data_IF_591443743346
#
_entry.id   IF_591443743346
#
_cell.length_a   1.000
_cell.length_b   1.000
_cell.length_c   1.000
_cell.angle_alpha   90.00
_cell.angle_beta   90.00
_cell.angle_gamma   90.00
#
_symmetry.space_group_name_H-M   'P 1'
#
loop_
_entity.id
_entity.type
_entity.pdbx_description
1 polymer ?
#
# COMPACT_ATOMS: atom_id res chain seq x y z
N UNK A 1 33.87 20.57 -7.54
CA UNK A 1 33.40 20.77 -6.47
C UNK A 1 34.00 20.01 -5.08
N UNK A 2 35.29 20.09 -4.17
CA UNK A 2 35.81 19.49 -3.05
C UNK A 2 35.18 19.53 -2.19
N UNK A 3 34.29 18.24 -1.95
CA UNK A 3 33.52 17.71 -0.73
C UNK A 3 34.71 17.91 0.51
N UNK A 4 34.54 18.76 1.64
CA UNK A 4 35.24 18.82 2.62
C UNK A 4 35.33 17.34 3.38
N UNK A 5 36.68 16.59 3.45
CA UNK A 5 36.81 15.40 3.93
C UNK A 5 36.35 15.17 5.28
N UNK A 6 36.41 15.96 6.23
CA UNK A 6 35.24 16.32 7.62
C UNK A 6 33.96 15.65 6.93
N UNK A 7 33.65 16.51 6.12
CA UNK A 7 31.95 16.35 5.68
C UNK A 7 31.47 14.64 5.22
N UNK A 8 32.22 14.55 4.38
CA UNK A 8 32.48 13.63 4.52
C UNK A 8 32.03 12.12 4.90
N UNK A 9 33.44 12.15 5.57
CA UNK A 9 33.61 11.30 7.12
C UNK A 9 32.65 11.76 8.13
N UNK A 10 31.82 12.35 8.32
CA UNK A 10 30.09 12.59 9.12
C UNK A 10 29.51 12.30 8.50
N UNK A 11 29.12 12.46 7.42
CA UNK A 11 27.61 11.64 6.42
C UNK A 11 28.35 10.39 6.39
N UNK A 12 29.12 9.47 6.51
CA UNK A 12 29.79 8.05 6.50
C UNK A 12 29.18 7.67 8.20
N UNK A 13 29.81 8.03 9.07
CA UNK A 13 29.50 8.16 10.28
C UNK A 13 28.23 7.92 10.62
N UNK A 14 27.26 8.88 10.04
CA UNK A 14 25.54 9.02 10.36
C UNK A 14 25.13 7.72 9.51
N UNK A 15 25.44 7.68 8.46
CA UNK A 15 24.73 6.53 7.79
C UNK A 15 25.28 5.02 8.42
N UNK A 16 26.61 5.01 9.02
CA UNK A 16 26.91 3.71 9.96
C UNK A 16 26.02 3.89 10.76
N UNK A 17 25.77 4.47 11.69
CA UNK A 17 24.93 4.85 13.18
C UNK A 17 23.55 4.36 13.13
N UNK A 18 22.98 4.88 11.97
CA UNK A 18 21.98 4.70 11.10
C UNK A 18 21.89 2.90 10.31
N UNK A 19 22.62 2.41 9.61
CA UNK A 19 22.58 1.10 9.84
C UNK A 19 22.47 0.58 10.79
N UNK A 20 23.27 0.44 11.80
CA UNK A 20 24.17 -0.14 12.99
C UNK A 20 22.26 -0.29 14.35
N UNK A 21 22.20 1.28 14.30
CA UNK A 21 20.08 1.18 14.65
C UNK A 21 19.81 0.56 14.11
N UNK A 22 19.48 0.11 12.75
CA UNK A 22 18.60 -0.40 11.70
C UNK A 22 18.98 -1.99 11.98
N UNK A 23 19.90 -2.21 12.11
CA UNK A 23 19.96 -3.90 11.89
C UNK A 23 20.04 -4.08 14.13
N UNK A 24 20.04 -3.27 14.76
CA UNK A 24 19.63 -3.83 16.10
C UNK A 24 18.44 -3.41 16.50
N UNK A 25 17.73 -2.86 15.73
CA UNK A 25 16.04 -2.55 16.17
C UNK A 25 15.11 -3.83 16.00
N UNK A 26 14.66 -4.08 17.16
CA UNK A 26 13.65 -4.98 17.77
C UNK A 26 12.93 -5.45 16.00
N UNK A 27 12.75 -6.99 15.64
CA UNK A 27 12.26 -7.19 14.43
C UNK A 27 10.35 -7.11 14.88
N UNK A 28 10.16 -6.11 14.95
CA UNK A 28 8.88 -5.67 14.84
C UNK A 28 8.07 -6.14 13.49
N UNK A 29 8.47 -6.76 12.23
CA UNK A 29 7.79 -7.46 11.39
C UNK A 29 6.06 -7.38 11.72
N UNK A 30 5.55 -7.99 12.55
CA UNK A 30 4.34 -8.71 12.99
C UNK A 30 3.43 -6.96 13.39
N UNK A 31 4.24 -6.21 14.19
CA UNK A 31 3.37 -5.16 14.38
C UNK A 31 2.97 -4.36 13.16
N UNK A 32 4.05 -3.94 12.40
CA UNK A 32 4.25 -3.35 10.92
C UNK A 32 3.19 -4.07 10.30
N UNK A 33 3.61 -5.13 10.21
CA UNK A 33 2.25 -5.65 9.18
C UNK A 33 0.49 -5.93 9.50
N UNK A 34 0.20 -5.87 10.72
CA UNK A 34 -0.50 -5.36 11.80
C UNK A 34 -1.13 -4.11 11.02
N UNK A 35 0.05 -3.03 11.51
CA UNK A 35 -0.62 -1.69 11.66
C UNK A 35 -1.01 -1.68 9.75
N UNK A 36 0.04 -1.85 8.88
CA UNK A 36 -0.02 -2.16 7.48
C UNK A 36 -1.51 -2.53 6.78
N UNK A 37 -2.14 -3.81 7.42
CA UNK A 37 -3.36 -4.27 7.05
C UNK A 37 -4.31 -2.82 7.50
N UNK A 38 -4.02 -2.76 9.11
CA UNK A 38 -5.29 -1.92 9.61
C UNK A 38 -5.14 -0.09 8.84
N UNK A 39 -4.08 0.45 8.04
CA UNK A 39 -3.82 1.32 7.39
C UNK A 39 -4.42 1.41 6.21
N UNK A 40 -4.42 -0.14 5.13
CA UNK A 40 -5.10 -0.96 4.16
C UNK A 40 -6.85 -0.70 4.51
N UNK A 41 -7.18 -1.26 5.51
CA UNK A 41 -8.55 -1.32 5.38
C UNK A 41 -9.35 -0.20 5.52
N UNK A 42 -8.47 0.99 5.97
CA UNK A 42 -9.37 2.04 6.09
C UNK A 42 -9.76 2.65 4.60
N UNK A 43 -8.17 2.62 3.99
CA UNK A 43 -8.42 2.78 2.72
C UNK A 43 -9.23 2.25 2.30
N UNK A 44 -9.55 0.89 2.31
CA UNK A 44 -10.32 -0.04 1.52
C UNK A 44 -11.81 0.35 1.55
N UNK A 45 -12.27 0.72 2.87
CA UNK A 45 -13.24 1.39 3.45
C UNK A 45 -13.47 2.44 2.52
N UNK A 46 -12.55 3.55 2.32
CA UNK A 46 -13.00 4.73 1.37
C UNK A 46 -13.53 4.29 0.07
N UNK A 47 -12.34 3.72 -0.91
CA UNK A 47 -13.01 2.69 -1.62
C UNK A 47 -14.14 2.59 -1.84
N UNK A 48 -14.72 1.50 -0.79
CA UNK A 48 -16.38 1.24 -1.15
C UNK A 48 -16.96 2.52 -0.92
N UNK A 49 -16.80 3.02 -0.24
CA UNK A 49 -17.50 4.75 0.03
C UNK A 49 -18.06 5.31 -1.43
N UNK A 50 -16.73 5.70 -2.17
CA UNK A 50 -16.56 6.29 -2.89
C UNK A 50 -17.25 5.97 -4.17
N UNK A 51 -16.95 4.01 -4.08
CA UNK A 51 -17.31 3.70 -5.58
C UNK A 51 -18.67 3.22 -5.29
N UNK A 52 -19.47 3.66 -4.36
CA UNK A 52 -21.00 3.15 -3.99
C UNK A 52 -21.41 4.93 -4.61
N UNK A 53 -20.63 5.75 -4.80
CA UNK A 53 -21.40 7.37 -5.33
C UNK A 53 -21.08 7.25 -6.40
N UNK A 54 -20.68 6.20 -7.29
CA UNK A 54 -20.72 6.04 -8.56
C UNK A 54 -19.61 6.52 -9.28
N UNK A 55 -18.70 7.07 -8.51
CA UNK A 55 -17.09 7.85 -9.14
C UNK A 55 -16.72 7.01 -9.29
N UNK A 56 -15.42 7.58 -10.20
CA UNK A 56 -14.29 6.06 -10.81
C UNK A 56 -13.58 5.84 -9.40
N UNK A 57 -13.57 5.19 -8.41
CA UNK A 57 -13.06 4.71 -7.15
C UNK A 57 -11.50 4.37 -7.73
N UNK A 58 -10.82 4.41 -8.53
CA UNK A 58 -9.49 3.40 -8.93
C UNK A 58 -8.48 4.60 -8.52
N UNK A 59 -8.70 5.85 -8.46
CA UNK A 59 -7.39 6.59 -7.74
C UNK A 59 -7.19 6.50 -5.96
N UNK A 60 -8.81 5.96 -5.60
CA UNK A 60 -8.25 5.79 -4.18
C UNK A 60 -7.76 4.37 -3.97
N UNK A 61 -7.32 3.44 -5.06
CA UNK A 61 -6.53 2.26 -4.59
C UNK A 61 -4.97 2.91 -4.28
N UNK A 62 -4.59 3.78 -4.72
CA UNK A 62 -3.49 4.79 -4.10
C UNK A 62 -3.43 5.14 -3.00
N UNK A 63 -4.38 5.34 -1.95
CA UNK A 63 -4.84 5.84 -0.80
C UNK A 63 -4.96 4.03 0.40
N UNK A 64 -5.06 3.08 -0.54
CA UNK A 64 -4.78 1.60 0.10
C UNK A 64 -3.65 1.69 0.12
N UNK A 65 -2.28 1.62 -0.75
CA UNK A 65 -1.17 1.60 -0.65
C UNK A 65 -0.60 2.48 0.26
N UNK A 66 -0.73 3.75 0.38
CA UNK A 66 -0.35 4.67 0.88
C UNK A 66 -0.46 4.61 2.49
N UNK A 67 -1.63 4.29 2.88
CA UNK A 67 -2.05 4.05 4.02
C UNK A 67 -1.70 3.25 4.67
N UNK A 68 -1.68 1.68 3.91
CA UNK A 68 -0.91 0.59 4.49
C UNK A 68 0.50 1.11 4.97
N UNK A 69 1.21 1.55 3.88
CA UNK A 69 2.79 2.14 4.30
C UNK A 69 2.66 2.84 5.26
N UNK A 70 1.73 3.82 5.96
CA UNK A 70 1.64 4.18 7.10
C UNK A 70 1.10 4.09 8.02
N UNK A 71 0.66 3.37 7.97
CA UNK A 71 0.17 2.30 8.84
C UNK A 71 0.82 0.92 9.73
N UNK A 72 1.89 0.88 8.41
CA UNK A 72 3.00 0.02 8.96
C UNK A 72 3.82 0.99 9.81
N UNK A 73 4.62 2.17 9.48
CA UNK A 73 5.38 2.97 9.92
C UNK A 73 4.98 3.50 11.65
N UNK A 74 3.29 3.89 11.37
CA UNK A 74 2.93 3.87 13.00
C UNK A 74 3.28 2.69 13.70
N UNK A 75 3.05 1.71 13.46
CA UNK A 75 3.20 0.40 14.65
C UNK A 75 4.75 -0.14 14.41
N UNK A 76 5.50 0.99 14.18
CA UNK A 76 7.04 1.26 13.92
C UNK A 76 7.90 0.08 13.72
N UNK A 77 7.40 -0.67 12.48
CA UNK A 77 7.83 -1.79 11.97
C UNK A 77 9.04 -1.27 11.48
N UNK A 78 9.60 -2.43 11.11
CA UNK A 78 11.62 -2.33 10.37
C UNK A 78 11.03 -1.44 9.12
N UNK A 79 12.45 -0.39 9.01
CA UNK A 79 12.32 -0.16 8.00
C UNK A 79 13.07 -1.05 6.81
N UNK A 80 12.79 -1.78 6.01
CA UNK A 80 13.48 -2.67 5.01
C UNK A 80 12.94 -2.62 3.76
N UNK A 81 13.87 -3.28 3.08
CA UNK A 81 13.05 -4.16 1.32
C UNK A 81 12.02 -5.01 1.76
N UNK A 82 11.80 -5.46 3.11
CA UNK A 82 10.76 -6.82 3.29
C UNK A 82 9.68 -5.62 3.94
N UNK A 83 9.76 -4.56 4.45
CA UNK A 83 8.36 -3.54 4.40
C UNK A 83 7.88 -3.35 3.44
N UNK A 84 8.56 -3.18 1.72
CA UNK A 84 8.08 -2.96 0.48
C UNK A 84 7.41 -4.31 0.29
N UNK A 85 7.86 -5.21 0.65
CA UNK A 85 6.76 -6.49 -0.21
C UNK A 85 5.87 -6.86 0.82
N UNK A 86 5.57 -6.69 2.53
CA UNK A 86 4.83 -6.89 3.35
C UNK A 86 3.08 -5.65 2.89
N UNK A 87 3.86 -4.35 2.66
CA UNK A 87 3.15 -3.59 2.33
C UNK A 87 2.26 -3.85 0.80
N UNK A 88 2.51 -4.11 -0.20
CA UNK A 88 2.53 -4.59 -1.60
C UNK A 88 1.59 -5.35 -1.03
N UNK A 89 2.12 -6.83 -0.51
CA UNK A 89 0.96 -8.05 -0.66
C UNK A 89 -0.27 -7.91 0.33
N UNK A 90 -0.16 -7.00 0.90
CA UNK A 90 -0.99 -6.73 1.86
C UNK A 90 -2.35 -5.63 1.26
N UNK A 91 -1.35 -4.52 0.76
CA UNK A 91 -2.22 -3.53 -0.23
C UNK A 91 -3.08 -4.53 -1.57
N UNK A 92 -2.36 -5.03 -2.38
CA UNK A 92 -2.88 -6.09 -3.30
C UNK A 92 -4.40 -7.02 -2.42
N UNK A 93 -3.95 -7.56 -1.36
CA UNK A 93 -5.27 -8.28 -0.84
C UNK A 93 -6.66 -7.41 -0.50
N UNK A 94 -6.06 -6.23 0.13
CA UNK A 94 -7.13 -5.34 0.77
C UNK A 94 -7.96 -4.69 -0.95
N UNK A 95 -6.93 -4.73 -2.46
CA UNK A 95 -7.69 -3.91 -3.19
C UNK A 95 -8.72 -4.89 -3.83
N UNK A 96 -8.42 -6.11 -3.86
CA UNK A 96 -8.56 -7.32 -4.40
C UNK A 96 -10.18 -7.65 -3.55
N UNK A 97 -10.45 -7.55 -1.97
CA UNK A 97 -11.51 -7.97 -1.06
C UNK A 97 -12.14 -6.58 -1.18
N UNK A 98 -11.58 -5.61 -0.91
CA UNK A 98 -12.59 -4.44 -1.71
C UNK A 98 -13.55 -4.18 -2.73
N UNK A 99 -12.68 -4.22 -3.64
CA UNK A 99 -13.39 -4.49 -5.01
C UNK A 99 -14.66 -5.68 -5.19
N UNK A 100 -14.12 -6.93 -4.88
CA UNK A 100 -15.41 -8.25 -4.10
C UNK A 100 -16.47 -7.78 -3.74
N UNK A 101 -16.30 -6.79 -2.22
CA UNK A 101 -16.95 -6.19 -1.52
C UNK A 101 -18.20 -4.95 -2.12
N UNK A 102 -17.26 -4.26 -3.09
CA UNK A 102 -17.99 -3.16 -3.78
C UNK A 102 -18.89 -3.83 -4.76
N UNK A 103 -18.93 -4.71 -5.45
CA UNK A 103 -19.56 -5.26 -6.42
C UNK A 103 -20.33 -6.46 -5.75
N UNK A 104 -20.76 -6.86 -4.79
CA UNK A 104 -21.53 -8.05 -4.26
C UNK A 104 -22.56 -6.51 -3.53
N UNK A 105 -21.93 -5.28 -3.20
CA UNK A 105 -23.15 -4.30 -2.47
C UNK A 105 -23.64 -3.83 -3.54
N UNK A 106 -22.99 -3.40 -4.75
CA UNK A 106 -24.19 -3.30 -5.99
C UNK A 106 -24.80 -3.95 -6.53
N UNK A 107 -24.75 -5.46 -7.18
CA UNK A 107 -25.37 -6.20 -7.34
C UNK A 107 -27.00 -6.47 -6.20
N UNK A 108 -26.26 -6.07 -4.84
CA UNK A 108 -27.42 -6.23 -3.99
C UNK A 108 -27.38 -7.49 -3.10
N UNK A 109 -26.90 -8.77 -3.97
CA UNK A 109 -26.30 -10.08 -3.11
C UNK A 109 -25.10 -11.22 -4.36
N UNK A 110 -24.71 -12.05 -3.27
CA UNK A 110 -23.67 -12.72 -3.35
C UNK A 110 -24.25 -13.67 -4.92
N UNK A 111 -25.39 -14.00 -5.47
CA UNK A 111 -25.86 -15.06 -6.22
C UNK A 111 -25.89 -13.81 -7.61
N UNK A 112 -26.66 -12.89 -7.65
CA UNK A 112 -26.82 -11.47 -8.75
C UNK A 112 -25.30 -11.48 -8.73
N UNK A 113 -24.55 -11.27 -8.00
CA UNK A 113 -22.75 -10.82 -8.32
C UNK A 113 -22.05 -12.22 -9.21
N UNK A 114 -22.56 -13.31 -8.48
CA UNK A 114 -22.47 -14.39 -9.69
C UNK A 114 -22.80 -14.55 -10.91
N UNK A 115 -23.74 -14.32 -10.88
CA UNK A 115 -25.00 -13.86 -12.12
C UNK A 115 -24.37 -12.94 -13.30
N UNK A 116 -23.40 -11.84 -12.22
CA UNK A 116 -23.10 -10.56 -13.07
C UNK A 116 -21.46 -11.30 -13.44
N UNK A 117 -21.40 -12.09 -12.91
CA UNK A 117 -20.16 -12.32 -13.89
C UNK A 117 -19.91 -13.53 -14.76
N UNK A 118 -20.99 -14.26 -15.05
CA UNK A 118 -21.49 -15.03 -15.61
C UNK A 118 -21.88 -14.31 -17.09
N UNK A 119 -22.28 -12.88 -17.33
CA UNK A 119 -22.08 -12.70 -18.19
C UNK A 119 -20.66 -11.95 -19.01
N UNK A 120 -20.52 -11.69 -20.01
CA UNK A 120 -19.29 -11.36 -20.54
C UNK A 120 -19.10 -9.69 -20.05
N UNK A 121 -20.14 -9.10 -20.44
CA UNK A 121 -19.99 -7.43 -20.31
C UNK A 121 -19.59 -7.75 -19.02
N UNK A 122 -20.25 -7.61 -17.92
CA UNK A 122 -19.80 -7.90 -16.29
C UNK A 122 -18.66 -8.30 -15.88
N UNK A 123 -18.30 -9.62 -16.50
CA UNK A 123 -16.43 -10.05 -16.44
C UNK A 123 -15.80 -9.20 -16.59
N UNK A 124 -16.00 -8.29 -18.12
CA UNK A 124 -14.72 -7.62 -18.66
C UNK A 124 -14.76 -6.25 -17.65
N UNK A 125 -16.10 -5.67 -17.15
CA UNK A 125 -16.62 -4.86 -16.25
C UNK A 125 -15.28 -4.73 -15.14
N UNK A 126 -15.98 -5.83 -14.00
CA UNK A 126 -14.69 -5.91 -12.99
C UNK A 126 -13.16 -6.70 -13.31
N UNK A 127 -12.98 -6.80 -14.45
CA UNK A 127 -11.85 -7.23 -14.61
C UNK A 127 -11.08 -5.95 -15.14
N UNK A 128 -11.47 -4.99 -15.78
CA UNK A 128 -11.11 -3.87 -16.22
C UNK A 128 -10.88 -2.95 -15.10
N UNK A 129 -11.96 -2.99 -14.01
CA UNK A 129 -11.80 -1.77 -12.84
C UNK A 129 -10.71 -2.72 -11.51
N UNK A 130 -10.36 -3.94 -11.83
CA UNK A 130 -9.90 -4.78 -10.69
C UNK A 130 -8.27 -3.96 -11.43
N UNK A 131 -8.17 -4.24 -12.47
CA UNK A 131 -6.69 -4.36 -13.53
C UNK A 131 -6.41 -2.71 -13.35
N UNK A 132 -6.79 -1.80 -13.05
CA UNK A 132 -6.72 -0.27 -13.12
C UNK A 132 -6.34 -0.18 -11.77
N UNK A 133 -7.25 -0.95 -10.73
CA UNK A 133 -6.83 -0.49 -8.68
C UNK A 133 -5.45 -1.32 -8.98
N UNK A 134 -5.31 -2.32 -9.37
CA UNK A 134 -3.98 -2.85 -9.32
C UNK A 134 -3.04 -2.09 -9.67
N UNK A 135 -3.03 -1.29 -10.95
CA UNK A 135 -2.20 -0.29 -11.27
C UNK A 135 -1.50 0.76 -10.45
N UNK A 136 -2.87 1.78 -9.99
CA UNK A 136 -2.97 2.15 -8.94
C UNK A 136 -2.11 2.21 -7.61
N UNK A 137 -2.80 0.63 -7.16
CA UNK A 137 -1.97 0.43 -5.82
C UNK A 137 -0.48 0.36 -6.17
N UNK A 138 -0.18 -0.29 -7.09
CA UNK A 138 1.50 -0.34 -7.50
C UNK A 138 2.12 0.90 -7.57
N UNK A 139 1.54 2.06 -8.04
CA UNK A 139 1.43 3.66 -7.97
C UNK A 139 1.57 4.28 -6.41
N UNK A 140 0.94 3.81 -5.81
CA UNK A 140 1.25 4.00 -4.23
C UNK A 140 2.10 3.15 -3.26
N UNK A 141 2.67 2.08 -4.15
CA UNK A 141 3.71 1.41 -3.06
C UNK A 141 5.02 1.89 -3.71
N UNK A 142 5.28 2.31 -5.29
CA UNK A 142 6.21 3.42 -6.07
C UNK A 142 6.33 4.32 -5.44
N UNK A 143 5.28 5.38 -4.87
CA UNK A 143 5.86 6.61 -4.10
C UNK A 143 5.75 6.72 -2.77
N UNK A 144 5.62 5.19 -1.95
CA UNK A 144 6.25 4.80 -0.87
C UNK A 144 7.64 4.49 -0.86
N UNK A 145 8.15 3.84 -1.90
CA UNK A 145 9.75 3.47 -1.94
C UNK A 145 10.16 5.49 -1.92
N UNK A 146 9.38 6.18 -2.81
CA UNK A 146 10.61 7.31 -3.05
C UNK A 146 10.45 8.29 -1.69
N UNK A 147 9.32 8.05 -1.18
CA UNK A 147 9.66 9.06 0.38
C UNK A 147 10.76 8.60 1.44
N UNK A 148 10.56 6.72 1.16
CA UNK A 148 11.35 5.95 2.09
C UNK A 148 13.10 6.35 1.48
N UNK A 149 12.97 6.90 0.00
CA UNK A 149 14.53 7.12 -0.14
C UNK A 149 14.75 8.97 -0.11
N UNK A 150 13.64 9.34 0.53
CA UNK A 150 14.31 10.92 0.89
C UNK A 150 14.01 10.79 2.10
N UNK A 151 13.91 10.10 3.18
CA UNK A 151 14.27 9.82 4.78
C UNK A 151 15.49 9.38 5.06
N UNK A 152 16.00 9.16 3.96
CA UNK A 152 17.46 8.33 4.57
C UNK A 152 18.84 8.99 3.70
N UNK A 153 18.31 10.39 2.73
CA UNK A 153 18.90 11.32 2.38
C UNK A 153 18.71 13.01 3.04
N UNK A 154 17.78 12.40 4.52
CA UNK A 154 17.97 13.77 4.83
C UNK A 154 19.15 13.38 6.25
#
# INVERSE_FOLDING_TARGET
>A
MHVCEDCYNHILEEENKKEEEYKNSPNNYLKGTLGAFVGALLGGMAWIIVGLFGYVATIIAFLISFLGSYGYDLMKGKKNKIKLLIVSIVSIFVIILSTFILYIIVCGSFAEFVDFLATSDGLRKFLVNLLLALIFGVLGITWSIFQMKKDIHK
#
